data_IF_703288420415
#
_entry.id   IF_703288420415
#
_cell.length_a   1.000
_cell.length_b   1.000
_cell.length_c   1.000
_cell.angle_alpha   90.00
_cell.angle_beta   90.00
_cell.angle_gamma   90.00
#
_symmetry.space_group_name_H-M   'P 1'
#
loop_
_entity.id
_entity.type
_entity.pdbx_description
1 polymer ?
#
# COMPACT_ATOMS: atom_id res chain seq x y z
N UNK A 1 -23.71 31.09 -23.59
CA UNK A 1 -24.28 30.43 -22.02
C UNK A 1 -22.83 28.93 -22.01
N UNK A 2 -22.48 29.39 -20.88
CA UNK A 2 -21.21 28.55 -20.42
C UNK A 2 -21.34 26.79 -20.67
N UNK A 3 -20.46 26.10 -20.99
CA UNK A 3 -20.69 25.49 -21.53
C UNK A 3 -20.78 24.60 -19.96
N UNK A 4 -21.27 22.98 -19.77
CA UNK A 4 -21.13 22.44 -18.98
C UNK A 4 -19.63 21.76 -18.14
N UNK A 5 -18.83 21.96 -19.35
CA UNK A 5 -17.89 21.61 -18.59
C UNK A 5 -16.62 22.92 -18.06
N UNK A 6 -16.99 24.29 -18.49
CA UNK A 6 -16.26 25.14 -17.76
C UNK A 6 -16.82 25.25 -16.63
N UNK A 7 -18.36 25.29 -16.43
CA UNK A 7 -19.14 25.29 -15.14
C UNK A 7 -18.66 24.25 -14.24
N UNK A 8 -18.51 23.03 -14.33
CA UNK A 8 -17.83 21.50 -13.39
C UNK A 8 -16.12 22.44 -13.32
N UNK A 9 -15.56 22.56 -14.26
CA UNK A 9 -14.10 23.04 -13.79
C UNK A 9 -13.90 24.36 -12.71
N UNK A 10 -15.19 25.45 -13.10
CA UNK A 10 -15.26 26.46 -12.18
C UNK A 10 -15.30 25.80 -10.42
N UNK A 11 -16.70 25.10 -10.57
CA UNK A 11 -17.17 24.40 -9.15
C UNK A 11 -16.42 23.51 -8.44
N UNK A 12 -15.42 22.80 -8.90
CA UNK A 12 -14.35 22.55 -8.75
C UNK A 12 -12.84 22.80 -8.45
N UNK A 13 -13.04 24.10 -8.57
CA UNK A 13 -11.41 25.46 -8.43
C UNK A 13 -10.50 24.97 -9.30
N UNK A 14 -10.84 24.14 -10.91
CA UNK A 14 -9.55 23.42 -11.34
C UNK A 14 -10.01 24.07 -13.08
N UNK A 15 -8.47 24.78 -13.15
CA UNK A 15 -8.05 25.17 -14.95
C UNK A 15 -8.11 23.74 -15.69
N UNK A 16 -8.42 24.10 -16.79
CA UNK A 16 -8.45 23.56 -17.85
C UNK A 16 -6.62 22.60 -17.49
N UNK A 17 -5.69 23.30 -17.34
CA UNK A 17 -4.65 22.41 -17.71
C UNK A 17 -4.32 20.99 -15.92
N UNK A 18 -5.05 21.40 -15.26
CA UNK A 18 -4.94 20.37 -13.55
C UNK A 18 -5.85 19.43 -14.21
N UNK A 19 -6.81 19.63 -14.75
CA UNK A 19 -8.22 18.88 -15.66
C UNK A 19 -7.30 17.93 -16.18
N UNK A 20 -6.68 18.38 -17.42
CA UNK A 20 -5.88 17.45 -18.13
C UNK A 20 -5.16 16.77 -17.40
N UNK A 21 -3.94 17.48 -16.39
CA UNK A 21 -3.16 16.53 -16.05
C UNK A 21 -3.62 15.76 -14.77
N UNK A 22 -5.19 15.46 -14.37
CA UNK A 22 -5.90 14.40 -13.51
C UNK A 22 -6.27 13.71 -14.10
N UNK A 23 -6.85 13.68 -15.73
CA UNK A 23 -7.24 12.53 -16.52
C UNK A 23 -6.33 12.38 -17.44
N UNK A 24 -5.08 12.23 -17.34
CA UNK A 24 -3.98 11.67 -18.10
C UNK A 24 -3.98 10.34 -17.57
N UNK A 25 -3.78 9.51 -18.75
CA UNK A 25 -3.37 8.42 -18.56
C UNK A 25 -2.37 8.15 -17.88
N UNK A 26 -2.25 6.88 -16.62
CA UNK A 26 -1.24 6.92 -16.05
C UNK A 26 0.10 6.00 -16.56
N UNK A 27 1.29 6.54 -15.93
CA UNK A 27 2.22 5.92 -17.02
C UNK A 27 4.11 6.30 -15.92
N UNK A 28 4.48 5.11 -16.31
CA UNK A 28 5.93 4.99 -15.63
C UNK A 28 6.74 6.20 -15.36
N UNK A 29 6.70 7.19 -16.15
CA UNK A 29 6.71 8.19 -15.61
C UNK A 29 6.22 9.31 -14.81
N UNK A 30 5.04 9.05 -14.61
CA UNK A 30 4.30 9.72 -13.56
C UNK A 30 3.68 9.23 -12.32
N UNK A 31 4.00 7.92 -12.08
CA UNK A 31 3.87 7.63 -11.34
C UNK A 31 4.79 8.73 -9.99
N UNK A 32 4.13 8.36 -8.73
CA UNK A 32 4.70 9.25 -7.34
C UNK A 32 5.88 8.15 -7.12
N UNK A 33 6.95 8.58 -7.04
CA UNK A 33 8.34 8.80 -6.99
C UNK A 33 8.85 8.55 -5.83
N UNK A 34 9.93 7.74 -5.22
CA UNK A 34 10.23 7.33 -4.07
C UNK A 34 10.40 8.74 -2.70
N UNK A 35 10.47 10.46 -3.21
CA UNK A 35 11.08 11.21 -2.78
C UNK A 35 9.53 11.81 -2.20
N UNK A 36 8.48 11.23 -2.66
CA UNK A 36 7.45 11.84 -2.11
C UNK A 36 7.03 11.05 -0.57
N UNK A 37 7.74 9.99 -0.29
CA UNK A 37 7.11 9.64 1.06
C UNK A 37 8.86 9.17 1.53
N UNK A 38 8.57 9.78 3.16
CA UNK A 38 9.48 9.81 4.20
C UNK A 38 9.74 8.23 4.28
N UNK A 39 11.25 8.50 4.62
CA UNK A 39 12.10 7.14 5.19
C UNK A 39 12.16 6.04 4.03
N UNK A 40 11.60 6.64 2.71
CA UNK A 40 11.49 5.40 1.53
C UNK A 40 12.70 4.44 1.34
N UNK A 41 13.60 5.37 1.42
CA UNK A 41 15.00 4.86 1.28
C UNK A 41 15.16 3.97 2.25
N UNK A 42 15.01 4.15 3.63
CA UNK A 42 15.32 3.26 4.93
C UNK A 42 14.57 2.23 4.52
N UNK A 43 13.13 2.29 4.42
CA UNK A 43 12.40 1.27 4.52
C UNK A 43 12.83 -0.03 3.25
N UNK A 44 13.33 0.34 2.50
CA UNK A 44 13.86 -0.60 1.38
C UNK A 44 15.29 -1.33 1.91
N UNK A 45 16.33 -0.65 2.53
CA UNK A 45 16.86 -0.99 2.61
C UNK A 45 16.68 -2.53 4.13
N UNK A 46 15.71 -1.82 4.93
CA UNK A 46 15.33 -2.67 6.11
C UNK A 46 14.87 -4.15 5.21
N UNK A 47 13.77 -3.99 4.66
CA UNK A 47 13.59 -4.72 3.55
C UNK A 47 14.51 -5.61 2.97
N UNK A 48 15.48 -5.15 2.46
CA UNK A 48 16.67 -6.18 2.01
C UNK A 48 17.26 -6.71 2.93
N UNK A 49 17.74 -6.13 4.39
CA UNK A 49 18.59 -7.04 5.13
C UNK A 49 17.25 -7.71 5.68
N UNK A 50 16.12 -7.99 5.76
CA UNK A 50 15.11 -8.49 6.21
C UNK A 50 14.92 -9.98 5.28
N UNK A 51 14.95 -9.50 3.88
CA UNK A 51 14.99 -10.69 2.70
C UNK A 51 16.63 -11.41 3.22
N UNK A 52 17.53 -10.74 3.27
CA UNK A 52 18.83 -11.41 2.95
C UNK A 52 18.99 -11.83 4.40
N UNK A 53 18.61 -11.94 5.21
CA UNK A 53 18.43 -13.00 6.57
C UNK A 53 18.15 -14.07 6.46
N UNK A 54 16.91 -14.36 5.36
CA UNK A 54 16.08 -15.31 5.61
C UNK A 54 15.22 -15.26 6.11
N UNK A 55 14.13 -13.69 6.77
CA UNK A 55 13.42 -13.56 7.83
C UNK A 55 11.73 -14.29 7.54
N UNK A 56 10.90 -14.35 8.29
CA UNK A 56 10.01 -14.26 8.14
C UNK A 56 8.84 -13.15 8.02
N UNK A 57 8.41 -12.79 7.01
CA UNK A 57 7.97 -11.57 6.80
C UNK A 57 6.23 -11.98 6.64
N UNK A 58 6.05 -10.71 7.02
CA UNK A 58 4.01 -11.18 7.40
C UNK A 58 3.29 -9.91 6.72
N UNK A 59 2.64 -9.91 5.91
CA UNK A 59 1.88 -8.58 5.42
C UNK A 59 0.51 -8.56 5.88
N UNK A 60 0.32 -7.21 6.69
CA UNK A 60 -1.35 -7.27 7.24
C UNK A 60 -1.87 -6.67 6.64
N UNK A 61 -3.30 -6.13 5.86
CA UNK A 61 -3.54 -5.38 5.33
C UNK A 61 -4.92 -5.11 6.29
N UNK A 62 -5.67 -3.99 5.73
CA UNK A 62 -7.05 -3.93 5.80
C UNK A 62 -8.42 -4.59 5.21
N UNK A 63 -9.22 -4.60 5.58
CA UNK A 63 -10.62 -5.48 4.87
C UNK A 63 -10.99 -5.01 3.58
N UNK A 64 -11.04 -3.50 3.64
CA UNK A 64 -11.45 -3.19 2.27
C UNK A 64 -10.55 -2.80 1.18
N UNK A 65 -11.51 -2.56 0.05
CA UNK A 65 -10.58 -2.57 -1.28
C UNK A 65 -9.31 -1.90 -1.73
N UNK A 66 -8.53 -0.98 -1.38
CA UNK A 66 -7.38 -0.68 -1.02
C UNK A 66 -6.46 -1.45 -0.16
N UNK A 67 -7.13 -2.21 0.89
CA UNK A 67 -6.23 -2.78 1.67
C UNK A 67 -6.03 -4.70 1.15
N UNK A 68 -7.14 -4.55 0.65
CA UNK A 68 -6.60 -6.17 -0.36
C UNK A 68 -6.07 -5.90 -1.57
N UNK A 69 -6.21 -5.03 -2.27
CA UNK A 69 -5.16 -4.72 -3.79
C UNK A 69 -3.89 -4.24 -2.94
N UNK A 70 -3.40 -4.27 -2.38
CA UNK A 70 -2.36 -3.47 -1.58
C UNK A 70 -1.96 -4.61 -0.90
N UNK A 71 -2.19 -5.97 0.08
CA UNK A 71 -1.43 -6.85 0.37
C UNK A 71 -1.48 -7.51 -1.33
N UNK A 72 -2.65 -7.84 -2.42
CA UNK A 72 -2.07 -8.32 -3.52
C UNK A 72 -0.54 -7.72 -4.23
N UNK A 73 -0.75 -6.57 -4.51
CA UNK A 73 0.57 -6.18 -5.30
C UNK A 73 2.05 -6.64 -4.77
N UNK A 74 2.00 -6.22 -3.27
CA UNK A 74 3.18 -6.87 -2.29
C UNK A 74 3.18 -8.36 -2.41
N UNK A 75 2.37 -8.76 -1.88
CA UNK A 75 2.34 -10.92 -2.63
C UNK A 75 2.90 -10.96 -3.78
N UNK A 76 2.50 -10.60 -4.77
CA UNK A 76 2.97 -10.63 -6.34
C UNK A 76 4.25 -10.14 -6.59
N UNK A 77 4.55 -8.99 -5.66
CA UNK A 77 6.22 -8.19 -5.87
C UNK A 77 6.98 -9.33 -5.19
N UNK A 78 6.23 -9.89 -4.12
CA UNK A 78 7.55 -10.71 -3.33
C UNK A 78 7.59 -12.08 -3.74
N UNK A 79 6.44 -12.84 -5.11
CA UNK A 79 6.61 -13.83 -5.36
C UNK A 79 7.69 -13.55 -6.68
N UNK A 80 7.55 -12.56 -7.49
CA UNK A 80 8.47 -11.98 -8.46
C UNK A 80 10.03 -12.47 -7.98
N UNK A 81 10.32 -11.52 -6.40
CA UNK A 81 11.54 -11.94 -6.11
C UNK A 81 12.44 -13.03 -5.66
N UNK A 82 11.27 -14.45 -5.87
CA UNK A 82 11.35 -16.14 -5.50
C UNK A 82 11.22 -15.73 -3.85
N UNK A 83 10.29 -14.71 -2.84
CA UNK A 83 10.89 -14.90 -1.27
C UNK A 83 9.62 -14.80 -0.96
N UNK A 84 9.48 -15.93 -0.04
CA UNK A 84 7.98 -16.84 0.65
C UNK A 84 7.27 -15.41 1.41
N UNK A 85 6.35 -15.45 1.39
CA UNK A 85 5.64 -14.13 2.49
C UNK A 85 4.59 -14.40 2.76
N UNK A 86 3.63 -14.79 4.00
CA UNK A 86 2.64 -14.79 4.86
C UNK A 86 2.08 -13.44 4.45
N UNK A 87 0.46 -13.59 4.77
CA UNK A 87 -0.56 -12.60 4.36
C UNK A 87 -1.88 -12.98 5.53
N UNK A 88 -2.40 -11.89 5.71
CA UNK A 88 -4.03 -11.84 6.48
C UNK A 88 -4.69 -10.50 5.17
N UNK A 89 -5.65 -10.80 5.44
CA UNK A 89 -6.70 -9.86 5.40
C UNK A 89 -7.43 -9.95 6.84
N UNK A 90 -7.57 -8.75 7.45
CA UNK A 90 -8.55 -8.90 8.41
C UNK A 90 -9.98 -8.95 8.42
N UNK A 91 -10.22 -9.86 9.34
CA UNK A 91 -12.19 -9.48 9.43
C UNK A 91 -12.54 -7.92 10.82
N UNK A 92 -13.28 -7.33 10.03
CA UNK A 92 -13.87 -6.28 10.78
C UNK A 92 -14.35 -6.30 12.16
N UNK A 93 -15.34 -7.59 11.74
CA UNK A 93 -16.09 -8.52 12.90
C UNK A 93 -15.45 -9.15 13.99
N UNK A 94 -14.36 -9.98 13.69
CA UNK A 94 -14.03 -10.74 14.31
C UNK A 94 -12.36 -10.24 14.97
N UNK A 95 -11.96 -9.30 14.34
CA UNK A 95 -10.20 -9.15 14.52
C UNK A 95 -10.44 -7.85 15.37
N UNK A 96 -11.85 -7.06 15.15
CA UNK A 96 -11.89 -5.39 15.37
C UNK A 96 -10.47 -4.66 14.39
N UNK A 97 -10.27 -3.67 14.45
CA UNK A 97 -9.96 -3.00 13.46
C UNK A 97 -8.63 -2.44 13.58
N UNK A 98 -7.58 -2.75 12.37
CA UNK A 98 -5.76 -2.97 12.42
C UNK A 98 -5.49 -3.75 12.96
N UNK A 99 -3.86 -3.86 13.30
CA UNK A 99 -3.22 -4.58 13.83
C UNK A 99 -3.38 -4.53 15.75
N UNK A 100 -3.34 -5.38 16.32
CA UNK A 100 -3.91 -5.55 17.60
C UNK A 100 -2.53 -6.31 18.00
N UNK A 101 -2.40 -5.56 19.66
CA UNK A 101 -1.32 -6.69 20.76
C UNK A 101 -1.65 -7.95 20.29
N UNK A 102 -2.85 -8.56 20.82
CA UNK A 102 -2.69 -9.97 20.93
C UNK A 102 -2.41 -10.72 19.14
N UNK A 103 -2.83 -10.13 18.32
CA UNK A 103 -2.20 -10.44 16.66
C UNK A 103 -0.48 -10.32 16.71
N UNK A 104 -0.04 -9.21 17.43
CA UNK A 104 1.33 -9.41 16.88
C UNK A 104 1.77 -10.43 17.83
N UNK A 105 1.34 -10.59 19.25
CA UNK A 105 1.54 -11.59 19.99
C UNK A 105 1.88 -13.09 19.87
N UNK A 106 0.60 -13.27 18.93
CA UNK A 106 0.19 -14.85 17.83
C UNK A 106 1.46 -14.79 16.57
N UNK A 107 1.46 -13.61 16.04
CA UNK A 107 2.55 -13.89 14.81
C UNK A 107 3.86 -13.72 15.33
N UNK A 108 4.04 -13.10 16.13
CA UNK A 108 5.40 -13.50 16.99
C UNK A 108 5.63 -15.10 17.33
N UNK A 109 4.89 -15.58 18.32
CA UNK A 109 4.95 -16.79 18.50
C UNK A 109 4.83 -17.88 17.56
N UNK A 110 4.33 -17.30 15.96
CA UNK A 110 4.90 -18.43 14.66
C UNK A 110 6.21 -17.63 14.08
N UNK A 111 6.76 -17.08 14.68
CA UNK A 111 8.23 -16.78 14.31
C UNK A 111 8.14 -15.86 13.37
N UNK A 112 7.47 -14.72 12.93
CA UNK A 112 7.26 -14.09 12.39
C UNK A 112 8.44 -12.47 13.12
N UNK A 113 9.18 -12.45 12.46
CA UNK A 113 9.99 -11.44 12.28
C UNK A 113 10.36 -9.88 11.59
N UNK A 114 9.49 -9.87 11.03
CA UNK A 114 8.59 -8.71 10.25
C UNK A 114 7.35 -8.54 9.81
N UNK A 115 6.65 -7.20 10.47
CA UNK A 115 5.79 -7.19 9.99
C UNK A 115 5.54 -5.69 8.86
N UNK A 116 4.96 -5.77 7.73
CA UNK A 116 4.74 -5.27 6.62
C UNK A 116 2.73 -4.67 6.73
N UNK A 117 2.28 -3.83 7.23
CA UNK A 117 0.99 -3.12 7.52
C UNK A 117 0.82 -2.45 6.01
N UNK A 118 -0.41 -2.91 5.82
CA UNK A 118 -0.93 -1.71 4.14
C UNK A 118 -2.18 -1.38 4.83
N UNK A 119 -2.35 -0.24 4.44
CA UNK A 119 -4.02 0.52 4.49
C UNK A 119 -4.30 0.65 5.79
N UNK A 120 -3.86 0.26 7.13
CA UNK A 120 -4.35 0.54 8.66
C UNK A 120 -3.46 1.88 8.78
#
# INVERSE_FOLDING_TARGET
MESLFKRLLSYYQLSEEEYAHLVRPVTTDNFMGDHFFDNMEQCVALLKNAMADNKKIFIYGDYDCDGVVSIAILVKMFMALNYPVAYRVPSRYSDGYGLNIKQVEDLINDGVEMIITVDN
#
